data_IF_807472221867
#
_entry.id   IF_807472221867
#
_cell.length_a   1.000
_cell.length_b   1.000
_cell.length_c   1.000
_cell.angle_alpha   90.00
_cell.angle_beta   90.00
_cell.angle_gamma   90.00
#
_symmetry.space_group_name_H-M   'P 1'
#
loop_
_entity.id
_entity.type
_entity.pdbx_description
1 polymer ?
#
# COMPACT_ATOMS: atom_id res chain seq x y z
N UNK A 1 21.31 13.34 2.07
CA UNK A 1 19.46 12.99 2.39
C UNK A 1 19.36 11.58 2.14
N UNK A 2 19.54 11.28 3.40
CA UNK A 2 19.13 9.23 3.69
C UNK A 2 17.58 9.19 3.20
N UNK A 3 17.82 7.83 2.53
CA UNK A 3 16.41 7.20 2.07
C UNK A 3 15.96 6.91 3.44
N UNK A 4 14.51 7.49 4.24
CA UNK A 4 14.18 7.11 5.50
C UNK A 4 14.19 5.58 5.08
N UNK A 5 14.22 5.30 6.24
CA UNK A 5 13.75 3.42 6.52
C UNK A 5 12.41 2.98 5.84
N UNK A 6 12.67 2.04 4.72
CA UNK A 6 12.28 1.22 4.28
C UNK A 6 11.03 1.01 4.92
N UNK A 7 9.32 1.17 4.44
CA UNK A 7 8.35 0.84 4.69
C UNK A 7 8.26 -0.71 5.16
N UNK A 8 8.14 -1.13 6.13
CA UNK A 8 8.25 -2.94 6.44
C UNK A 8 6.89 -3.34 5.79
N UNK A 9 6.75 -4.86 5.57
CA UNK A 9 5.60 -4.93 5.13
C UNK A 9 4.19 -5.25 5.87
N UNK A 10 4.94 -5.45 6.99
CA UNK A 10 3.58 -5.11 8.53
C UNK A 10 3.53 -3.65 8.34
N UNK A 11 3.97 -2.88 8.08
CA UNK A 11 3.71 -1.13 7.93
C UNK A 11 2.62 -1.18 6.52
N UNK A 12 2.92 -2.23 5.76
CA UNK A 12 2.35 -2.30 4.54
C UNK A 12 0.49 -2.55 4.85
N UNK A 13 0.79 -3.55 5.42
CA UNK A 13 -0.64 -4.49 5.65
C UNK A 13 -1.31 -3.07 6.48
N UNK A 14 -0.65 -2.29 7.57
CA UNK A 14 -1.15 -1.56 8.37
C UNK A 14 -1.85 -0.55 7.73
N UNK A 15 -1.17 0.17 6.57
CA UNK A 15 -1.09 1.09 6.03
C UNK A 15 -2.56 0.70 5.00
N UNK A 16 -2.66 -0.26 4.50
CA UNK A 16 -4.05 -0.85 3.58
C UNK A 16 -5.26 -0.97 4.35
N UNK A 17 -5.21 -1.80 5.67
CA UNK A 17 -6.58 -1.81 6.75
C UNK A 17 -6.55 -0.15 6.81
N UNK A 18 -5.67 0.68 7.50
CA UNK A 18 -6.26 2.04 7.81
C UNK A 18 -6.79 2.67 6.44
N UNK A 19 -6.46 2.16 5.22
CA UNK A 19 -7.51 3.30 4.19
C UNK A 19 -8.54 2.54 3.61
N UNK A 20 -8.15 0.98 3.49
CA UNK A 20 -9.52 0.30 3.50
C UNK A 20 -10.66 0.90 4.67
N UNK A 21 -10.31 1.32 5.97
CA UNK A 21 -11.76 1.75 6.33
C UNK A 21 -11.29 3.42 6.71
N UNK A 22 -11.22 3.83 5.50
CA UNK A 22 -11.71 5.08 4.93
C UNK A 22 -10.71 6.38 5.45
N UNK A 23 -9.62 5.76 6.25
CA UNK A 23 -9.03 6.73 6.94
C UNK A 23 -7.59 7.62 5.31
N UNK A 24 -8.21 8.74 5.88
CA UNK A 24 -7.10 9.53 5.01
C UNK A 24 -6.16 9.59 5.14
N UNK A 25 -5.25 9.52 4.06
CA UNK A 25 -3.58 9.59 3.93
C UNK A 25 -2.97 10.42 5.00
N UNK A 26 -3.41 11.84 5.18
CA UNK A 26 -2.82 12.60 6.16
C UNK A 26 -2.94 12.16 7.75
N UNK A 27 -3.94 10.95 7.94
CA UNK A 27 -4.17 11.01 9.15
C UNK A 27 -3.41 9.20 9.46
N UNK A 28 -3.37 8.63 8.65
CA UNK A 28 -2.43 8.00 8.49
C UNK A 28 -0.78 7.62 8.56
N UNK A 29 -0.46 8.91 8.12
CA UNK A 29 0.83 9.94 7.98
C UNK A 29 1.21 10.36 9.31
N UNK A 30 0.47 10.46 10.11
CA UNK A 30 0.12 10.94 11.57
C UNK A 30 0.48 9.50 12.12
N UNK A 31 -0.56 9.06 12.14
CA UNK A 31 -0.50 7.56 12.82
C UNK A 31 0.23 6.47 12.94
N UNK A 32 1.49 6.51 11.65
CA UNK A 32 2.30 5.85 11.36
C UNK A 32 3.77 6.21 11.70
N UNK A 33 3.88 7.58 12.08
CA UNK A 33 4.93 8.77 12.18
C UNK A 33 5.49 9.00 10.59
N UNK A 34 4.60 7.97 9.38
CA UNK A 34 5.51 7.73 8.07
C UNK A 34 5.45 9.20 7.42
N UNK A 35 5.87 9.18 6.13
CA UNK A 35 5.44 10.88 5.17
C UNK A 35 4.28 10.17 4.40
N UNK A 36 3.92 11.63 4.13
CA UNK A 36 2.70 11.17 2.81
C UNK A 36 3.06 10.67 1.95
N UNK A 37 3.99 10.67 1.22
CA UNK A 37 5.10 10.39 -0.20
C UNK A 37 5.37 8.68 0.18
N UNK A 38 5.72 8.09 0.92
CA UNK A 38 6.11 7.15 1.26
C UNK A 38 4.87 6.52 1.42
N UNK A 39 3.79 7.03 2.29
CA UNK A 39 1.99 5.96 1.88
C UNK A 39 1.42 6.08 1.05
N UNK A 40 1.60 7.16 -0.11
CA UNK A 40 1.33 7.37 -1.26
C UNK A 40 1.58 6.15 -1.90
N UNK A 41 2.92 6.11 -2.26
CA UNK A 41 3.54 4.99 -2.63
C UNK A 41 3.01 3.65 -2.46
N UNK A 42 2.78 3.61 -1.26
CA UNK A 42 2.10 2.33 -0.96
C UNK A 42 0.98 1.86 -1.07
N UNK A 43 0.02 2.85 -1.57
CA UNK A 43 -0.93 2.46 -2.12
C UNK A 43 -1.27 2.45 -3.77
N UNK A 44 -0.66 3.26 -4.58
CA UNK A 44 -0.14 3.49 -5.90
C UNK A 44 0.27 2.18 -6.14
N UNK A 45 1.60 0.98 -5.65
CA UNK A 45 2.22 0.27 -6.06
C UNK A 45 1.05 -1.16 -6.25
N UNK A 46 0.32 -1.06 -4.83
CA UNK A 46 -0.85 -1.87 -4.61
C UNK A 46 -1.83 -1.66 -5.81
N UNK A 47 -2.08 -0.63 -6.29
CA UNK A 47 -3.40 -0.48 -7.51
C UNK A 47 -2.82 -0.99 -8.39
N UNK A 48 -1.27 -0.96 -9.05
CA UNK A 48 -0.92 -1.46 -10.29
C UNK A 48 -0.46 -2.76 -9.94
N UNK A 49 -0.41 -3.43 -8.87
CA UNK A 49 -0.84 -4.90 -8.51
C UNK A 49 -2.27 -5.68 -8.72
N UNK A 50 -3.41 -4.83 -8.48
CA UNK A 50 -4.54 -5.16 -8.86
C UNK A 50 -5.13 -5.34 -10.45
N UNK A 51 -4.39 -4.20 -11.08
CA UNK A 51 -4.75 -3.89 -12.85
C UNK A 51 -3.85 -4.79 -13.55
N UNK A 52 -2.67 -5.53 -12.89
CA UNK A 52 -2.13 -7.13 -12.92
C UNK A 52 -3.19 -7.98 -13.05
N UNK A 53 -3.84 -8.04 -14.06
CA UNK A 53 -4.93 -9.39 -13.71
C UNK A 53 -4.00 -10.37 -14.49
N UNK A 54 -3.98 -11.27 -13.70
CA UNK A 54 -3.80 -12.53 -14.25
C UNK A 54 -5.15 -13.29 -14.53
N UNK A 55 -5.02 -13.84 -15.48
CA UNK A 55 -6.29 -14.91 -15.91
C UNK A 55 -6.27 -15.90 -15.42
N UNK A 56 -6.96 -16.93 -14.32
CA UNK A 56 -6.71 -17.82 -14.31
C UNK A 56 -6.32 -18.80 -15.14
N UNK A 57 -6.09 -19.96 -15.23
CA UNK A 57 -5.66 -20.60 -16.83
C UNK A 57 -7.09 -21.06 -16.51
N UNK A 58 -7.22 -21.42 -17.69
CA UNK A 58 -8.93 -22.30 -18.12
C UNK A 58 -8.33 -23.46 -17.98
N UNK A 59 -9.20 -24.31 -16.75
CA UNK A 59 -9.21 -25.06 -16.57
C UNK A 59 -9.78 -25.69 -17.54
N UNK A 60 -9.05 -26.60 -19.36
CA UNK A 60 -9.23 -27.23 -20.28
C UNK A 60 -9.62 -28.67 -19.63
N UNK A 61 -10.57 -29.06 -19.81
CA UNK A 61 -11.24 -30.55 -19.46
C UNK A 61 -10.19 -31.80 -20.28
#
# INVERSE_FOLDING_TARGET
MGRGSTISDEERGRIKGLYEAGIVVRAIARRLERSRNGISRVLSAQKAHVNKGGSPPSLTD
#
